data_IF_445222287716
#
_entry.id   IF_445222287716
#
_cell.length_a   1.000
_cell.length_b   1.000
_cell.length_c   1.000
_cell.angle_alpha   90.00
_cell.angle_beta   90.00
_cell.angle_gamma   90.00
#
_symmetry.space_group_name_H-M   'P 1'
#
loop_
_entity.id
_entity.type
_entity.pdbx_description
1 polymer ?
#
# COMPACT_ATOMS: atom_id res chain seq x y z
N UNK A 1 30.25 13.09 31.93
CA UNK A 1 30.14 12.90 30.11
C UNK A 1 30.04 11.72 29.74
N UNK A 2 30.73 10.69 30.42
CA UNK A 2 30.06 9.14 29.68
C UNK A 2 28.55 9.14 30.58
N UNK A 3 27.75 9.38 30.95
CA UNK A 3 26.34 9.11 31.32
C UNK A 3 25.56 9.51 30.28
N UNK A 4 26.08 11.29 29.71
CA UNK A 4 25.39 11.87 28.26
C UNK A 4 25.71 10.85 27.08
N UNK A 5 26.83 10.45 26.74
CA UNK A 5 26.90 9.24 25.75
C UNK A 5 26.23 8.12 25.81
N UNK A 6 26.27 7.97 26.85
CA UNK A 6 24.82 6.87 27.06
C UNK A 6 23.79 6.82 26.75
N UNK A 7 23.27 7.63 27.12
CA UNK A 7 21.63 8.10 27.07
C UNK A 7 21.43 8.39 25.95
N UNK A 8 22.37 9.40 24.51
CA UNK A 8 22.07 9.59 23.50
C UNK A 8 22.73 8.18 22.16
N UNK A 9 23.09 7.55 23.17
CA UNK A 9 23.39 6.03 22.27
C UNK A 9 21.82 5.42 22.39
N UNK A 10 21.67 5.07 23.54
CA UNK A 10 20.54 4.56 24.08
C UNK A 10 18.56 5.22 23.04
N UNK A 11 18.89 6.71 23.39
CA UNK A 11 17.84 6.99 22.49
C UNK A 11 17.99 6.66 20.99
N UNK A 12 19.38 7.08 20.34
CA UNK A 12 19.57 6.53 18.78
C UNK A 12 18.90 5.11 18.46
N UNK A 13 19.24 3.96 19.45
CA UNK A 13 18.83 2.53 18.99
C UNK A 13 17.31 2.77 19.37
N UNK A 14 16.58 3.49 20.24
CA UNK A 14 15.18 3.42 20.53
C UNK A 14 14.54 3.42 19.12
N UNK A 15 15.18 5.09 18.60
CA UNK A 15 14.36 5.42 17.09
C UNK A 15 15.20 4.49 15.94
N UNK A 16 16.09 3.94 15.98
CA UNK A 16 16.28 2.85 15.05
C UNK A 16 15.37 1.67 14.86
N UNK A 17 15.06 1.16 16.35
CA UNK A 17 14.24 0.37 16.47
C UNK A 17 13.24 0.22 16.06
N UNK A 18 12.44 1.59 16.27
CA UNK A 18 11.24 2.19 15.92
C UNK A 18 10.57 2.38 14.69
N UNK A 19 11.82 3.08 14.00
CA UNK A 19 11.81 3.16 12.63
C UNK A 19 11.28 1.85 11.48
N UNK A 20 12.21 0.85 12.24
CA UNK A 20 12.83 -0.50 11.82
C UNK A 20 11.45 -1.53 11.84
N UNK A 21 10.47 -1.10 13.33
CA UNK A 21 9.71 -1.90 13.18
C UNK A 21 8.43 -0.90 12.50
N UNK A 22 8.22 0.15 12.28
CA UNK A 22 7.23 0.84 11.21
C UNK A 22 7.39 0.76 9.68
N UNK A 23 8.64 0.42 9.51
CA UNK A 23 8.66 0.01 7.99
C UNK A 23 8.42 -1.53 7.86
N UNK A 24 8.76 -2.22 8.92
CA UNK A 24 8.24 -3.46 8.53
C UNK A 24 7.32 -4.71 8.66
N UNK A 25 6.22 -3.22 8.72
CA UNK A 25 4.40 -3.89 9.19
C UNK A 25 3.66 -3.71 7.84
N UNK A 26 4.18 -3.57 6.56
CA UNK A 26 3.19 -3.82 5.81
C UNK A 26 2.99 -5.24 5.43
N UNK A 27 3.55 -5.83 5.23
CA UNK A 27 3.13 -7.50 5.37
C UNK A 27 2.21 -7.78 5.94
N UNK A 28 1.98 -7.10 7.21
CA UNK A 28 1.21 -8.29 8.83
C UNK A 28 -0.04 -6.91 8.65
N UNK A 29 -0.16 -5.85 8.07
CA UNK A 29 -0.89 -4.59 8.12
C UNK A 29 -1.66 -4.67 6.83
N UNK A 30 -1.32 -4.58 5.40
CA UNK A 30 -2.18 -4.43 4.51
C UNK A 30 -3.07 -5.83 4.44
N UNK A 31 -2.73 -6.89 4.26
CA UNK A 31 -3.80 -8.19 3.79
C UNK A 31 -5.15 -7.77 4.94
N UNK A 32 -6.46 -7.99 4.71
CA UNK A 32 -7.34 -8.01 4.96
C UNK A 32 -8.12 -6.86 5.55
N UNK A 33 -7.55 -5.97 4.94
CA UNK A 33 -7.87 -4.14 5.30
C UNK A 33 -8.15 -3.30 3.86
N UNK A 34 -8.81 -2.20 3.97
CA UNK A 34 -9.70 -1.51 2.86
C UNK A 34 -8.63 0.08 3.50
N UNK A 35 -7.79 0.67 2.20
CA UNK A 35 -7.50 1.76 2.37
C UNK A 35 -7.79 2.61 1.14
N UNK A 36 -7.81 3.87 1.77
CA UNK A 36 -8.06 5.16 0.96
C UNK A 36 -6.77 5.52 0.55
N UNK A 37 -6.53 5.70 -0.99
CA UNK A 37 -5.37 5.80 -1.38
C UNK A 37 -5.80 7.53 -2.26
N UNK A 38 -4.82 8.81 -1.99
CA UNK A 38 -5.71 9.89 -2.10
C UNK A 38 -4.37 9.95 -3.39
N UNK A 39 -4.08 10.75 -4.78
CA UNK A 39 -3.50 10.82 -5.79
C UNK A 39 -2.84 11.59 -5.37
N UNK A 40 -1.05 11.50 -6.30
CA UNK A 40 -0.22 12.61 -5.88
C UNK A 40 -0.80 14.04 -6.40
N UNK A 41 -1.74 14.05 -7.03
CA UNK A 41 -2.02 15.30 -7.54
C UNK A 41 -3.07 16.01 -6.60
N UNK A 42 -3.82 15.42 -5.47
CA UNK A 42 -4.48 15.57 -4.47
C UNK A 42 -6.21 15.07 -4.79
N UNK A 43 -6.46 14.89 -6.13
CA UNK A 43 -7.66 15.77 -7.03
C UNK A 43 -8.35 13.96 -7.27
N UNK A 44 -7.96 13.24 -7.19
CA UNK A 44 -8.37 11.38 -7.06
C UNK A 44 -8.33 10.70 -5.82
N UNK A 45 -9.47 9.96 -5.31
CA UNK A 45 -9.17 9.08 -4.04
C UNK A 45 -9.77 7.64 -4.95
N UNK A 46 -8.94 6.93 -4.57
CA UNK A 46 -9.02 5.37 -4.63
C UNK A 46 -9.13 4.33 -3.43
N UNK A 47 -10.26 3.36 -3.49
CA UNK A 47 -10.06 2.88 -2.41
C UNK A 47 -9.85 1.54 -2.60
N UNK A 48 -8.58 0.65 -1.77
CA UNK A 48 -8.26 -0.79 -2.21
C UNK A 48 -8.81 -1.27 -0.99
N UNK A 49 -9.56 -2.59 -1.16
CA UNK A 49 -9.73 -3.61 -0.19
C UNK A 49 -8.22 -4.55 -0.98
N UNK A 50 -7.56 -5.10 0.58
CA UNK A 50 -6.56 -5.98 -0.04
C UNK A 50 -6.96 -7.43 0.61
N UNK A 51 -7.06 -8.58 -0.77
CA UNK A 51 -7.64 -9.93 0.22
C UNK A 51 -6.34 -10.24 1.06
N UNK A 52 -7.13 -10.99 2.23
CA UNK A 52 -6.37 -11.72 3.14
C UNK A 52 -6.06 -13.21 2.93
N UNK A 53 -5.73 -13.93 1.94
CA UNK A 53 -5.92 -15.10 1.51
C UNK A 53 -5.19 -15.25 0.13
N UNK A 54 -5.39 -14.02 -0.37
CA UNK A 54 -4.63 -13.58 -1.22
C UNK A 54 -4.05 -12.96 -2.21
N UNK A 55 -3.06 -12.50 -3.51
CA UNK A 55 -2.51 -11.79 -3.98
C UNK A 55 -3.65 -10.65 -4.37
N UNK A 56 -4.83 -10.89 -4.17
CA UNK A 56 -5.93 -9.96 -5.61
C UNK A 56 -6.08 -8.64 -4.25
N UNK A 57 -6.39 -7.52 -4.73
CA UNK A 57 -6.46 -5.72 -4.31
C UNK A 57 -7.64 -6.00 -5.37
N UNK A 58 -9.00 -5.46 -4.62
CA UNK A 58 -10.13 -4.71 -5.45
C UNK A 58 -9.61 -3.09 -5.44
N UNK A 59 -9.58 -2.44 -6.34
CA UNK A 59 -9.47 -0.77 -6.69
C UNK A 59 -10.60 -0.18 -7.22
N UNK A 60 -10.74 0.68 -6.22
CA UNK A 60 -12.00 1.21 -6.79
C UNK A 60 -12.52 2.48 -6.32
N UNK A 61 -13.35 3.78 -7.28
CA UNK A 61 -13.14 5.06 -6.85
C UNK A 61 -14.39 5.02 -5.63
N UNK A 62 -15.05 3.54 -5.34
CA UNK A 62 -16.42 3.83 -4.91
C UNK A 62 -16.04 2.77 -3.64
N UNK A 63 -16.15 4.00 -2.51
CA UNK A 63 -15.86 3.70 -1.00
C UNK A 63 -16.59 2.21 -0.91
N UNK A 64 -18.11 2.55 -1.44
CA UNK A 64 -18.72 1.36 -0.55
C UNK A 64 -18.74 -0.05 -1.05
N UNK A 65 -18.10 -0.01 -2.52
CA UNK A 65 -17.88 -1.55 -3.18
C UNK A 65 -16.79 -1.71 -2.53
N UNK A 66 -15.60 -0.81 -1.98
CA UNK A 66 -14.50 -1.53 -0.97
C UNK A 66 -15.09 -2.05 0.28
N UNK A 67 -15.28 -1.60 0.56
CA UNK A 67 -15.77 -1.77 2.07
C UNK A 67 -16.68 -3.24 2.07
N UNK A 68 -17.61 -3.32 0.80
CA UNK A 68 -18.41 -4.61 1.18
C UNK A 68 -17.73 -5.40 0.70
N UNK A 69 -16.52 -5.51 -0.22
CA UNK A 69 -15.74 -6.42 -0.54
C UNK A 69 -14.55 -7.01 0.87
N UNK A 70 -14.60 -6.42 1.53
CA UNK A 70 -13.81 -6.32 2.51
C UNK A 70 -15.07 -7.54 3.99
N UNK A 71 -16.26 -7.28 3.76
CA UNK A 71 -16.74 -8.48 4.48
C UNK A 71 -17.53 -9.31 4.43
N UNK A 72 -16.94 -10.21 3.62
CA UNK A 72 -16.58 -11.99 3.20
C UNK A 72 -15.93 -12.16 1.51
N UNK A 73 -15.36 -13.14 1.80
CA UNK A 73 -14.60 -14.11 0.54
C UNK A 73 -15.90 -13.82 -0.65
N UNK A 74 -16.93 -14.04 -0.46
CA UNK A 74 -17.88 -14.15 -1.55
C UNK A 74 -18.07 -12.51 -2.10
N UNK A 75 -18.47 -11.49 -1.26
CA UNK A 75 -18.26 -10.49 -1.85
C UNK A 75 -16.88 -9.51 -2.37
N UNK A 76 -16.04 -10.22 -1.86
CA UNK A 76 -14.67 -10.48 -2.61
C UNK A 76 -14.23 -10.79 -3.95
N UNK A 77 -15.10 -11.91 -4.49
CA UNK A 77 -14.89 -12.77 -5.18
C UNK A 77 -16.20 -12.04 -6.57
N UNK A 78 -16.93 -11.86 -5.79
CA UNK A 78 -18.10 -10.72 -6.76
C UNK A 78 -17.29 -9.45 -7.22
N UNK A 79 -17.16 -8.91 -6.32
CA UNK A 79 -16.72 -7.74 -6.76
C UNK A 79 -15.44 -7.35 -7.56
N UNK A 80 -14.42 -8.29 -7.30
CA UNK A 80 -13.25 -8.57 -7.99
C UNK A 80 -13.69 -8.42 -9.68
N UNK A 81 -14.30 -9.53 -9.43
CA UNK A 81 -14.54 -10.17 -10.87
C UNK A 81 -15.63 -9.19 -11.86
N UNK A 82 -15.94 -8.21 -11.22
CA UNK A 82 -16.71 -7.35 -11.83
C UNK A 82 -15.89 -6.13 -12.47
N UNK A 83 -15.19 -6.27 -11.10
CA UNK A 83 -13.98 -4.65 -11.77
C UNK A 83 -12.87 -5.12 -12.20
N UNK A 84 -12.71 -6.51 -12.40
CA UNK A 84 -11.28 -7.04 -13.26
C UNK A 84 -11.79 -6.89 -15.09
N UNK A 85 -12.73 -6.34 -15.14
CA UNK A 85 -13.63 -6.01 -16.68
C UNK A 85 -12.60 -4.63 -17.02
N UNK A 86 -12.33 -3.78 -16.02
CA UNK A 86 -11.27 -2.83 -16.62
C UNK A 86 -9.84 -3.08 -16.20
N UNK A 87 -9.12 -4.59 -15.96
CA UNK A 87 -7.71 -4.59 -14.86
C UNK A 87 -7.81 -5.78 -14.04
N UNK A 88 -7.11 -6.39 -13.57
CA UNK A 88 -6.78 -6.86 -13.13
C UNK A 88 -5.90 -6.67 -11.87
N UNK A 89 -6.25 -6.04 -10.53
CA UNK A 89 -4.79 -5.94 -9.69
C UNK A 89 -4.65 -6.96 -8.67
N UNK A 90 -3.63 -6.89 -8.54
CA UNK A 90 -2.48 -7.69 -7.86
C UNK A 90 -1.44 -6.62 -6.94
N UNK A 91 -1.33 -7.37 -5.47
CA UNK A 91 -0.74 -7.14 -4.35
C UNK A 91 0.56 -7.52 -4.42
N UNK A 92 1.56 -6.92 -4.19
CA UNK A 92 2.76 -7.75 -2.87
C UNK A 92 3.18 -6.96 -1.72
N UNK A 93 3.15 -7.21 -0.51
CA UNK A 93 3.55 -6.86 0.58
C UNK A 93 4.94 -7.40 1.24
N UNK A 94 5.68 -6.72 1.07
CA UNK A 94 7.33 -7.17 1.64
C UNK A 94 7.98 -6.81 2.36
N UNK A 95 8.28 -6.47 3.54
CA UNK A 95 9.36 -5.96 4.30
C UNK A 95 8.73 -4.48 4.29
N UNK A 96 9.33 -3.36 3.74
CA UNK A 96 8.50 -1.98 3.76
C UNK A 96 8.49 -1.65 2.59
N UNK A 97 8.15 -2.75 1.59
CA UNK A 97 7.48 -2.16 0.12
C UNK A 97 6.04 -3.16 0.37
N UNK A 98 5.55 -2.01 -0.57
CA UNK A 98 4.73 -2.52 -1.23
C UNK A 98 4.55 -2.00 -2.80
N UNK A 99 3.88 -3.20 -3.56
CA UNK A 99 3.91 -3.70 -4.91
C UNK A 99 2.71 -3.70 -5.10
N UNK A 100 1.84 -2.66 -6.16
CA UNK A 100 1.03 -3.07 -6.73
C UNK A 100 0.71 -2.97 -8.66
N UNK A 101 0.19 -3.98 -8.96
CA UNK A 101 0.25 -4.24 -10.72
C UNK A 101 -0.97 -4.43 -11.43
N UNK A 102 -0.98 -3.71 -12.20
CA UNK A 102 -2.38 -4.13 -13.27
C UNK A 102 -2.23 -4.57 -14.46
N UNK A 103 -2.36 -6.10 -14.37
CA UNK A 103 -3.32 -6.40 -16.12
C UNK A 103 -4.35 -5.97 -16.75
N UNK A 104 -4.05 -5.58 -17.61
CA UNK A 104 -5.14 -4.98 -18.46
C UNK A 104 -4.85 -5.60 -20.34
N UNK A 105 -5.19 -6.40 -21.03
CA UNK A 105 -5.46 -6.16 -22.34
C UNK A 105 -4.02 -7.41 -22.25
N UNK A 106 -3.68 -7.99 -21.88
CA UNK A 106 -2.06 -8.78 -21.64
C UNK A 106 -0.96 -7.82 -21.15
N UNK A 107 -1.21 -6.75 -20.81
CA UNK A 107 -0.17 -5.45 -20.77
C UNK A 107 0.10 -5.64 -19.60
N UNK A 108 1.22 -5.12 -18.41
CA UNK A 108 1.42 -4.84 -16.95
C UNK A 108 1.50 -3.65 -16.65
N UNK A 109 0.87 -2.89 -16.04
CA UNK A 109 1.49 -1.71 -14.92
C UNK A 109 2.06 -1.85 -13.87
N UNK A 110 3.36 -1.26 -13.03
CA UNK A 110 3.24 -1.81 -11.86
C UNK A 110 3.99 -0.53 -11.28
N UNK A 111 3.53 -0.48 -10.00
CA UNK A 111 3.88 0.66 -8.65
C UNK A 111 4.16 0.32 -7.61
N UNK A 112 5.64 0.16 -7.35
CA UNK A 112 6.42 -0.24 -6.36
C UNK A 112 6.85 0.92 -4.93
N UNK A 113 5.72 1.03 -4.18
CA UNK A 113 5.96 1.96 -2.99
C UNK A 113 7.66 1.34 -1.79
N UNK A 114 8.55 2.43 -1.96
CA UNK A 114 9.71 2.25 -1.01
C UNK A 114 9.48 2.38 -0.08
N UNK A 115 10.03 2.15 0.99
CA UNK A 115 10.16 2.66 2.80
C UNK A 115 8.87 2.99 2.79
N UNK A 116 8.29 2.38 3.28
CA UNK A 116 6.56 2.63 3.55
C UNK A 116 7.06 2.33 5.51
N UNK A 117 6.40 3.22 5.37
CA UNK A 117 6.07 3.57 6.83
C UNK A 117 4.80 3.38 7.28
N UNK A 118 4.57 2.58 8.50
CA UNK A 118 3.12 2.26 9.04
C UNK A 118 2.90 3.08 10.31
N UNK A 119 2.46 4.10 10.26
CA UNK A 119 2.08 4.45 11.36
C UNK A 119 0.74 4.33 12.36
N UNK A 120 0.19 3.81 12.56
CA UNK A 120 -1.37 3.70 13.28
C UNK A 120 -2.13 2.95 11.60
N UNK A 121 -3.30 3.92 11.19
CA UNK A 121 -3.85 3.94 10.55
C UNK A 121 -3.53 4.68 9.31
N UNK A 122 -2.17 4.80 9.31
CA UNK A 122 -1.70 5.51 7.59
C UNK A 122 -0.38 4.68 7.32
N UNK A 123 -0.57 5.17 6.57
CA UNK A 123 0.66 4.07 5.32
C UNK A 123 1.38 5.64 4.72
N UNK A 124 2.77 5.75 4.72
CA UNK A 124 3.60 6.61 4.17
C UNK A 124 4.45 6.42 3.11
N UNK A 125 4.50 6.55 2.14
CA UNK A 125 5.58 6.29 1.25
C UNK A 125 6.16 7.60 0.56
N UNK A 126 7.56 7.71 0.37
CA UNK A 126 8.57 8.76 0.34
C UNK A 126 8.66 9.30 -1.19
N UNK A 127 8.65 7.48 -1.72
CA UNK A 127 8.45 7.70 -3.18
C UNK A 127 7.73 6.45 -3.75
N UNK A 128 8.10 5.96 -5.08
CA UNK A 128 7.56 4.84 -5.93
C UNK A 128 8.79 4.79 -6.89
N UNK A 129 8.55 3.36 -7.50
CA UNK A 129 8.84 3.23 -8.61
C UNK A 129 7.92 2.78 -9.70
N UNK A 130 7.76 3.44 -10.68
CA UNK A 130 6.80 2.73 -11.81
C UNK A 130 7.44 2.57 -12.96
N UNK A 131 6.23 1.49 -13.55
CA UNK A 131 6.48 0.75 -14.88
C UNK A 131 5.05 0.60 -15.53
N UNK A 132 4.67 1.59 -16.26
CA UNK A 132 3.56 1.31 -16.84
C UNK A 132 3.43 1.32 -18.55
N UNK A 133 2.51 0.16 -18.66
CA UNK A 133 2.60 -0.12 -20.12
C UNK A 133 2.51 0.34 -21.42
N UNK A 134 3.16 0.80 -21.78
CA UNK A 134 3.08 1.78 -23.26
C UNK A 134 3.36 3.10 -22.65
N UNK A 135 3.81 3.32 -21.34
CA UNK A 135 3.83 5.02 -21.25
C UNK A 135 4.95 5.26 -20.32
N UNK A 136 5.79 4.34 -20.40
CA UNK A 136 6.98 4.41 -19.22
C UNK A 136 7.57 4.10 -18.20
N UNK A 137 8.37 4.20 -17.58
CA UNK A 137 8.89 4.14 -16.53
C UNK A 137 9.75 4.69 -15.37
N UNK A 138 10.00 5.08 -14.22
CA UNK A 138 10.82 6.27 -13.90
C UNK A 138 10.33 5.99 -12.22
N UNK A 139 10.97 6.82 -11.67
CA UNK A 139 10.65 7.00 -9.97
C UNK A 139 10.02 8.16 -9.72
N UNK A 140 9.05 8.00 -9.11
CA UNK A 140 8.49 9.55 -8.21
C UNK A 140 9.04 9.52 -6.79
N UNK A 141 9.56 11.29 -6.22
CA UNK A 141 9.52 11.12 -4.99
C UNK A 141 8.42 12.26 -4.13
N UNK A 142 7.50 11.99 -4.54
CA UNK A 142 6.38 12.56 -4.11
C UNK A 142 6.01 11.35 -3.11
N UNK A 143 5.61 12.44 -2.04
CA UNK A 143 4.77 11.75 -1.00
C UNK A 143 3.37 10.91 -1.44
N UNK A 144 3.09 9.51 -1.12
CA UNK A 144 2.57 8.93 -1.45
C UNK A 144 1.29 8.40 0.02
N UNK A 145 0.33 8.65 0.65
CA UNK A 145 -0.52 8.53 1.47
C UNK A 145 -1.51 7.51 1.50
N UNK A 146 -1.25 6.26 2.47
CA UNK A 146 -2.35 5.90 1.96
C UNK A 146 -3.46 5.81 3.61
N UNK A 147 -4.86 5.78 4.10
CA UNK A 147 -5.50 5.85 5.32
C UNK A 147 -6.37 4.64 5.06
N UNK A 148 -5.96 4.01 6.10
CA UNK A 148 -6.79 2.58 6.66
C UNK A 148 -8.31 3.17 7.00
N UNK A 149 -9.47 2.98 6.45
CA UNK A 149 -11.05 2.97 6.16
C UNK A 149 -11.68 1.80 6.88
N UNK A 150 -10.85 0.55 6.77
CA UNK A 150 -11.52 -0.39 7.71
C UNK A 150 -10.65 -1.81 8.04
#
# INVERSE_FOLDING_TARGET
>A
AKTVWGVIIAVLLILVAGYAFCTHRVASTVPGHVYQYTSVNGNNKLYMAFSKDSDRVVVTADKSKALKANQSDSNFDSIYNKESKNGTWQYLAKGSHMTLSKTQSGQNSRWQYNRVLVLGNKMYAGSFTYKIANAGQGIDHKNTTFQKVE
#
